data_IF_013969073476
#
_entry.id   IF_013969073476
#
_cell.length_a   1.000
_cell.length_b   1.000
_cell.length_c   1.000
_cell.angle_alpha   90.00
_cell.angle_beta   90.00
_cell.angle_gamma   90.00
#
_symmetry.space_group_name_H-M   'P 1'
#
loop_
_entity.id
_entity.type
_entity.pdbx_description
1 polymer ?
#
# COMPACT_ATOMS: atom_id res chain seq x y z
N UNK A 1 21.03 35.80 9.65
CA UNK A 1 20.48 35.22 10.07
C UNK A 1 18.96 34.92 9.13
N UNK A 2 18.24 35.84 9.02
CA UNK A 2 16.81 35.75 7.93
C UNK A 2 16.57 35.48 7.16
N UNK A 3 17.92 34.87 6.08
CA UNK A 3 18.37 34.06 4.87
C UNK A 3 18.66 32.89 5.10
N UNK A 4 18.90 32.33 6.58
CA UNK A 4 18.77 31.01 6.71
C UNK A 4 17.60 30.23 6.98
N UNK A 5 16.97 31.55 7.36
CA UNK A 5 15.33 30.86 7.88
C UNK A 5 14.62 30.32 7.03
N UNK A 6 14.84 31.35 5.34
CA UNK A 6 14.19 31.12 4.10
C UNK A 6 14.68 30.05 3.54
N UNK A 7 16.12 29.26 3.76
CA UNK A 7 16.70 28.42 2.95
C UNK A 7 15.87 27.15 4.08
N UNK A 8 16.13 27.02 5.38
CA UNK A 8 15.55 25.74 5.75
C UNK A 8 13.86 25.58 5.56
N UNK A 9 12.96 26.34 5.65
CA UNK A 9 11.81 26.75 5.44
C UNK A 9 11.21 25.90 3.56
N UNK A 10 12.34 26.42 2.82
CA UNK A 10 12.55 26.14 1.52
C UNK A 10 12.51 24.21 0.92
N UNK A 11 13.71 23.84 2.25
CA UNK A 11 13.77 22.63 2.38
C UNK A 11 12.81 21.54 3.14
N UNK A 12 12.18 22.53 3.77
CA UNK A 12 10.81 21.55 4.41
C UNK A 12 9.86 21.10 3.22
N UNK A 13 9.83 21.84 2.22
CA UNK A 13 9.10 21.72 1.13
C UNK A 13 8.72 21.19 -0.03
N UNK A 14 9.70 19.97 -0.03
CA UNK A 14 9.99 18.83 -1.38
C UNK A 14 9.96 17.85 -0.86
N UNK A 15 8.88 16.94 0.23
CA UNK A 15 8.26 15.61 0.42
C UNK A 15 7.27 15.60 0.82
N UNK A 16 6.47 16.42 0.08
CA UNK A 16 4.61 15.71 -0.13
C UNK A 16 5.04 14.08 -0.62
N UNK A 17 4.91 13.01 0.22
CA UNK A 17 4.71 12.08 -0.29
C UNK A 17 3.44 11.75 -1.53
N UNK A 18 4.04 11.64 -3.00
CA UNK A 18 2.74 11.66 -4.03
C UNK A 18 1.78 10.79 -3.71
N UNK A 19 0.58 10.36 -3.95
CA UNK A 19 -0.21 9.36 -3.79
C UNK A 19 0.63 8.03 -4.77
N UNK A 20 0.53 6.89 -4.07
CA UNK A 20 1.05 5.81 -4.55
C UNK A 20 -0.16 4.44 -4.51
N UNK A 21 -0.66 4.26 -5.60
CA UNK A 21 -1.17 2.90 -6.06
C UNK A 21 -0.64 2.00 -6.16
N UNK A 22 -0.58 0.86 -5.75
CA UNK A 22 -0.06 -1.05 -6.33
C UNK A 22 -1.23 -1.65 -6.56
N UNK A 23 -1.31 -1.70 -7.71
CA UNK A 23 -2.47 -2.65 -8.34
C UNK A 23 -1.73 -3.88 -8.41
N UNK A 24 -3.05 -5.02 -7.75
CA UNK A 24 -2.49 -6.42 -7.65
C UNK A 24 -3.85 -7.47 -7.89
N UNK A 25 -3.17 -8.51 -8.47
CA UNK A 25 -3.67 -9.66 -9.29
C UNK A 25 -3.61 -10.76 -8.33
N UNK A 26 -4.29 -11.60 -7.87
CA UNK A 26 -3.93 -12.99 -7.09
C UNK A 26 -2.85 -13.28 -8.31
N UNK A 27 -1.76 -14.43 -7.55
CA UNK A 27 -1.15 -15.17 -8.23
C UNK A 27 -2.27 -16.62 -8.18
N UNK A 28 -2.50 -16.93 -9.57
CA UNK A 28 -3.03 -18.33 -9.26
C UNK A 28 -4.65 -18.46 -10.30
N UNK A 29 -5.30 -19.77 -10.08
CA UNK A 29 -6.85 -19.63 -10.74
C UNK A 29 -7.60 -18.77 -9.89
N UNK A 30 -7.29 -18.04 -9.09
CA UNK A 30 -8.29 -17.14 -8.62
C UNK A 30 -8.90 -15.30 -9.47
N UNK A 31 -10.20 -15.14 -9.01
CA UNK A 31 -10.46 -13.97 -9.45
C UNK A 31 -10.08 -12.37 -9.13
N UNK A 32 -9.42 -12.99 -8.19
CA UNK A 32 -9.17 -11.45 -6.56
C UNK A 32 -8.16 -10.66 -7.23
N UNK A 33 -8.48 -9.30 -6.50
CA UNK A 33 -7.66 -8.08 -7.25
C UNK A 33 -7.65 -7.10 -5.79
N UNK A 34 -6.51 -6.55 -6.22
CA UNK A 34 -6.36 -6.04 -4.55
C UNK A 34 -5.52 -4.91 -4.90
N UNK A 35 -6.23 -3.43 -4.31
CA UNK A 35 -5.39 -2.19 -4.37
C UNK A 35 -4.85 -1.38 -3.09
N UNK A 36 -3.60 -1.00 -3.07
CA UNK A 36 -2.72 -0.34 -2.03
C UNK A 36 -2.65 0.39 -2.67
N UNK A 37 -3.76 1.59 -1.45
CA UNK A 37 -3.37 2.89 -1.92
C UNK A 37 -2.90 3.59 -0.78
N UNK A 38 -1.78 4.18 -0.95
CA UNK A 38 -0.49 4.81 -0.05
C UNK A 38 -1.00 6.35 -0.19
N UNK A 39 -1.58 6.55 0.44
CA UNK A 39 -1.56 8.78 0.63
C UNK A 39 -0.15 8.92 1.47
N UNK A 40 0.31 8.15 2.25
CA UNK A 40 1.53 8.55 2.76
C UNK A 40 2.32 7.59 2.99
N UNK A 41 3.84 7.48 2.84
CA UNK A 41 4.49 6.19 3.67
C UNK A 41 4.28 5.52 4.90
N UNK A 42 3.62 6.41 5.74
CA UNK A 42 2.99 5.75 6.87
C UNK A 42 1.79 5.25 6.79
N UNK A 43 1.16 5.01 5.66
CA UNK A 43 -0.43 4.33 5.09
C UNK A 43 -1.24 4.90 4.47
N UNK A 44 -2.62 4.30 4.53
CA UNK A 44 -3.62 4.70 3.19
C UNK A 44 -4.82 3.56 3.48
N UNK A 45 -4.75 2.87 2.18
CA UNK A 45 -6.44 2.28 2.24
C UNK A 45 -5.89 0.99 1.46
N UNK A 46 -6.77 -0.37 1.95
CA UNK A 46 -6.45 -1.34 1.37
C UNK A 46 -7.77 -1.50 1.02
N UNK A 47 -7.94 -1.98 -0.32
CA UNK A 47 -9.06 -2.46 -1.18
C UNK A 47 -9.13 -3.47 -1.90
N UNK A 48 -10.29 -4.77 -1.55
CA UNK A 48 -9.80 -6.40 -1.86
C UNK A 48 -11.14 -6.43 -2.52
N UNK A 49 -11.46 -7.16 -3.26
CA UNK A 49 -12.19 -7.66 -4.55
C UNK A 49 -12.28 -9.48 -4.99
N UNK A 50 -13.26 -9.73 -5.00
CA UNK A 50 -13.18 -11.20 -5.34
C UNK A 50 -13.14 -11.75 -7.20
N UNK A 51 -13.33 -9.84 -7.65
CA UNK A 51 -13.28 -9.58 -8.99
C UNK A 51 -14.89 -9.55 -9.44
N UNK A 52 -15.32 -9.38 -10.92
CA UNK A 52 -16.08 -9.21 -11.57
C UNK A 52 -17.10 -10.49 -11.95
N UNK A 53 -16.70 -11.93 -11.58
CA UNK A 53 -17.73 -12.86 -11.72
C UNK A 53 -18.96 -12.92 -10.91
N UNK A 54 -18.87 -12.45 -10.09
CA UNK A 54 -20.61 -12.63 -9.24
C UNK A 54 -20.85 -11.24 -8.20
N UNK A 55 -22.07 -10.96 -8.58
CA UNK A 55 -22.42 -9.62 -7.90
C UNK A 55 -22.37 -9.63 -6.54
N UNK A 56 -22.80 -10.99 -5.89
CA UNK A 56 -22.52 -10.97 -4.73
C UNK A 56 -21.26 -11.27 -4.06
N UNK A 57 -20.41 -10.83 -4.57
CA UNK A 57 -18.70 -10.43 -4.64
C UNK A 57 -18.25 -9.41 -3.69
N UNK A 58 -17.92 -9.92 -2.75
CA UNK A 58 -17.49 -9.51 -1.08
C UNK A 58 -16.40 -8.13 -1.78
N UNK A 59 -17.18 -7.26 -1.52
CA UNK A 59 -15.87 -5.99 -1.74
C UNK A 59 -15.33 -5.42 -0.11
N UNK A 60 -13.71 -5.60 0.16
CA UNK A 60 -13.47 -4.42 1.17
C UNK A 60 -12.98 -3.28 1.21
N UNK A 61 -13.17 -2.52 1.69
CA UNK A 61 -12.12 -1.37 2.12
C UNK A 61 -11.62 -1.28 3.33
N UNK A 62 -10.38 -0.71 3.41
CA UNK A 62 -10.08 -1.08 4.98
C UNK A 62 -9.29 0.52 4.81
N UNK A 63 -9.03 0.84 6.65
CA UNK A 63 -7.49 1.78 6.32
C UNK A 63 -6.22 0.71 6.42
N UNK A 64 -5.22 1.07 6.28
CA UNK A 64 -3.87 0.57 6.75
C UNK A 64 -3.04 1.79 7.34
N UNK A 65 -2.19 1.06 8.50
CA UNK A 65 -0.97 1.96 9.01
C UNK A 65 -0.02 1.14 8.92
N UNK A 66 1.48 1.97 8.94
CA UNK A 66 2.84 1.24 9.03
C UNK A 66 2.69 1.18 10.38
N UNK A 67 3.04 -0.48 10.39
CA UNK A 67 3.50 -1.20 12.15
C UNK A 67 5.19 -1.16 12.12
N UNK A 68 5.88 -1.68 11.05
CA UNK A 68 6.80 -2.16 11.26
C UNK A 68 7.55 -1.88 9.82
N UNK A 69 9.01 -1.97 9.73
CA UNK A 69 9.80 -2.50 8.56
C UNK A 69 10.75 -3.61 8.64
N UNK A 70 10.37 -4.58 8.37
CA UNK A 70 10.78 -5.93 8.39
C UNK A 70 12.00 -6.32 7.04
N UNK A 71 13.22 -6.11 7.09
CA UNK A 71 14.12 -6.60 6.66
C UNK A 71 13.85 -5.67 5.37
N UNK A 72 13.74 -5.91 4.24
CA UNK A 72 13.10 -5.24 3.33
C UNK A 72 12.06 -4.86 2.64
N UNK A 73 10.81 -5.21 3.95
CA UNK A 73 9.13 -5.07 3.86
C UNK A 73 8.81 -3.94 4.68
N UNK A 74 8.39 -3.34 3.71
CA UNK A 74 6.66 -1.99 4.93
C UNK A 74 5.84 -2.81 5.18
N UNK A 75 5.33 -3.15 6.57
CA UNK A 75 4.23 -3.88 7.05
C UNK A 75 3.29 -3.12 7.48
N UNK A 76 2.00 -3.11 6.32
CA UNK A 76 0.87 -2.46 7.24
C UNK A 76 -0.32 -3.20 7.79
N UNK A 77 -0.47 -2.60 8.88
CA UNK A 77 -1.98 -3.46 9.72
C UNK A 77 -3.01 -2.86 9.18
N UNK A 78 -3.86 -3.60 8.93
CA UNK A 78 -5.16 -3.13 8.91
C UNK A 78 -5.40 -2.28 10.50
N UNK A 79 -6.65 -1.26 9.94
CA UNK A 79 -6.75 -0.76 11.13
C UNK A 79 -8.36 -1.29 11.48
N UNK A 80 -8.48 -2.13 12.07
CA UNK A 80 -10.15 -2.77 12.04
C UNK A 80 -9.53 -3.22 13.75
N UNK A 81 -10.95 -3.01 14.23
CA UNK A 81 -11.13 -3.85 15.25
C UNK A 81 -11.01 -5.32 16.18
N UNK A 82 -10.43 -6.01 14.83
CA UNK A 82 -9.65 -7.66 14.91
C UNK A 82 -7.94 -7.62 14.72
N UNK A 83 -7.80 -6.37 13.97
CA UNK A 83 -6.34 -5.86 13.61
C UNK A 83 -5.47 -7.41 13.21
N UNK A 84 -6.31 -8.21 12.93
CA UNK A 84 -6.01 -9.57 12.08
C UNK A 84 -5.10 -9.62 10.84
N UNK A 85 -5.18 -8.34 10.10
CA UNK A 85 -4.80 -8.30 8.93
C UNK A 85 -3.46 -7.76 8.69
N UNK A 86 -2.55 -8.25 7.90
CA UNK A 86 -1.42 -6.87 7.32
C UNK A 86 -1.18 -7.28 5.94
N UNK A 87 -0.47 -6.34 5.30
CA UNK A 87 0.04 -5.95 3.77
C UNK A 87 1.01 -5.73 3.59
N UNK A 88 2.41 -6.71 3.31
CA UNK A 88 3.80 -6.38 3.28
C UNK A 88 4.34 -5.95 1.80
N UNK A 89 4.46 -4.92 1.74
CA UNK A 89 5.21 -4.02 0.77
C UNK A 89 6.60 -4.24 0.30
N UNK A 90 7.55 -4.56 -0.65
CA UNK A 90 8.89 -4.54 -0.38
C UNK A 90 9.08 -3.01 -0.66
N UNK A 91 9.99 -2.72 0.27
CA UNK A 91 10.52 -0.84 0.50
C UNK A 91 11.02 -0.65 -0.76
N UNK A 92 11.66 -1.51 -1.78
CA UNK A 92 12.19 -0.21 -2.89
C UNK A 92 11.14 -0.40 -3.80
N UNK A 93 9.84 -0.98 -3.36
CA UNK A 93 8.76 -0.12 -4.35
C UNK A 93 7.92 1.11 -3.58
N UNK A 94 8.23 1.10 -2.59
CA UNK A 94 7.57 2.71 -1.89
C UNK A 94 8.34 4.21 -2.45
N UNK A 95 7.43 4.97 -2.52
CA UNK A 95 7.38 5.78 -3.24
C UNK A 95 8.60 5.62 -4.88
N UNK A 96 7.96 4.70 -5.09
CA UNK A 96 8.18 4.23 -6.63
C UNK A 96 7.37 3.68 -7.64
N UNK A 97 7.38 3.93 -8.66
CA UNK A 97 6.70 3.48 -9.80
C UNK A 97 7.63 2.10 -10.42
N UNK A 98 6.74 0.60 -10.36
CA UNK A 98 7.49 -0.34 -11.10
C UNK A 98 6.10 -1.17 -11.49
N UNK A 99 6.50 -2.06 -12.44
CA UNK A 99 5.68 -2.93 -13.50
C UNK A 99 5.70 -3.97 -13.06
N UNK A 100 6.58 -4.79 -11.88
CA UNK A 100 6.10 -6.03 -11.17
C UNK A 100 6.80 -5.59 -9.86
N UNK A 101 5.20 -5.84 -8.67
CA UNK A 101 5.78 -6.09 -7.26
C UNK A 101 4.97 -7.11 -6.80
N UNK A 102 5.69 -8.19 -5.90
CA UNK A 102 4.45 -8.85 -5.49
C UNK A 102 4.92 -8.61 -3.66
N UNK A 103 3.25 -8.35 -3.58
CA UNK A 103 2.55 -8.03 -2.31
C UNK A 103 2.07 -9.24 -1.44
N UNK A 104 2.68 -9.38 -0.39
CA UNK A 104 2.10 -10.01 0.51
C UNK A 104 0.08 -9.82 1.32
N UNK A 105 -0.74 -10.74 1.32
CA UNK A 105 -1.51 -10.03 2.31
C UNK A 105 -1.45 -11.27 3.09
N UNK A 106 -1.82 -11.09 4.27
CA UNK A 106 -1.79 -12.07 5.56
C UNK A 106 -3.08 -11.61 6.37
N UNK A 107 -3.87 -12.38 6.02
CA UNK A 107 -5.27 -12.69 7.01
C UNK A 107 -5.55 -13.70 8.08
N UNK A 108 -6.00 -13.76 9.32
CA UNK A 108 -5.87 -14.78 10.16
C UNK A 108 -4.95 -16.34 9.85
N UNK A 109 -4.04 -15.76 9.63
CA UNK A 109 -2.93 -16.70 9.35
C UNK A 109 -2.97 -17.45 8.48
N UNK A 110 -3.49 -17.26 7.26
CA UNK A 110 -3.02 -17.69 5.87
C UNK A 110 -2.59 -16.43 4.91
N UNK A 111 -2.07 -16.68 4.04
CA UNK A 111 -1.07 -15.97 3.39
C UNK A 111 -0.81 -15.83 2.15
N UNK A 112 -1.30 -14.83 1.18
CA UNK A 112 -1.71 -14.46 -0.28
C UNK A 112 -0.92 -13.81 -0.75
N UNK A 113 -0.19 -14.37 -2.16
CA UNK A 113 0.17 -13.40 -2.69
C UNK A 113 -0.50 -12.65 -3.91
N UNK A 114 0.10 -11.74 -3.84
CA UNK A 114 -0.43 -10.70 -5.36
C UNK A 114 0.79 -10.43 -5.95
N UNK A 115 0.67 -10.43 -7.55
CA UNK A 115 1.52 -10.13 -8.62
C UNK A 115 1.09 -8.38 -8.65
N UNK A 116 1.81 -7.61 -8.61
CA UNK A 116 1.42 -6.54 -8.89
C UNK A 116 1.59 -5.33 -9.34
N UNK A 117 1.36 -4.15 -9.88
CA UNK A 117 2.22 -2.91 -10.18
C UNK A 117 2.06 -1.64 -9.89
N UNK A 118 3.18 -0.71 -9.50
CA UNK A 118 2.62 0.11 -8.70
C UNK A 118 3.17 1.36 -9.40
N UNK A 119 1.97 2.56 -9.35
CA UNK A 119 2.26 3.78 -9.90
C UNK A 119 2.27 4.66 -8.94
N UNK A 120 2.94 6.03 -9.30
CA UNK A 120 2.80 7.08 -8.46
C UNK A 120 1.77 8.48 -9.36
N UNK A 121 1.00 9.15 -8.35
CA UNK A 121 0.19 9.68 -8.86
C UNK A 121 0.57 11.74 -8.46
N UNK A 122 0.82 12.60 -8.44
CA UNK A 122 1.01 13.55 -7.48
C UNK A 122 -0.54 14.52 -8.20
N UNK A 123 -1.73 14.39 -7.50
CA UNK A 123 -2.67 14.98 -6.79
C UNK A 123 -2.16 15.88 -6.24
#
# INVERSE_FOLDING_TARGET
MKTLILALALSLSTSAFARQYIQCSATGDTTDVAVVNLTTEAGGTLFLSSGMQNPEDERILVNIELDSIEGQHHIYKVINESGEASVSVPSQAIGKSSNFVLVDLIFAGSHYQYSCFSRIYND
#
